data_IF_480500417460
#
_entry.id   IF_480500417460
#
_cell.length_a   1.000
_cell.length_b   1.000
_cell.length_c   1.000
_cell.angle_alpha   90.00
_cell.angle_beta   90.00
_cell.angle_gamma   90.00
#
_symmetry.space_group_name_H-M   'P 1'
#
loop_
_entity.id
_entity.type
_entity.pdbx_description
1 polymer ?
#
# COMPACT_ATOMS: atom_id res chain seq x y z
N UNK A 1 -25.81 -70.03 -5.82
CA UNK A 1 -24.33 -70.36 -6.01
C UNK A 1 -23.96 -69.68 -7.65
N UNK A 2 -23.39 -68.70 -7.61
CA UNK A 2 -21.99 -68.17 -8.08
C UNK A 2 -22.07 -68.52 -9.28
N UNK A 3 -22.02 -67.45 -10.34
CA UNK A 3 -20.84 -66.39 -10.17
C UNK A 3 -19.43 -66.32 -10.56
N UNK A 4 -18.97 -66.19 -11.26
CA UNK A 4 -17.66 -66.35 -11.76
C UNK A 4 -17.12 -65.55 -13.10
N UNK A 5 -17.34 -64.30 -13.40
CA UNK A 5 -16.75 -63.14 -14.58
C UNK A 5 -15.41 -62.34 -14.16
N UNK A 6 -14.41 -62.55 -14.58
CA UNK A 6 -13.48 -61.67 -14.63
C UNK A 6 -13.30 -60.10 -13.99
N UNK A 7 -12.94 -59.47 -13.70
CA UNK A 7 -12.67 -57.90 -13.63
C UNK A 7 -12.13 -57.50 -14.87
N UNK A 8 -12.30 -56.75 -15.69
CA UNK A 8 -11.60 -56.36 -17.11
C UNK A 8 -11.05 -54.92 -16.32
N UNK A 9 -10.32 -54.13 -17.10
CA UNK A 9 -9.40 -52.94 -17.14
C UNK A 9 -10.02 -51.99 -16.61
N UNK A 10 -9.83 -51.56 -15.40
CA UNK A 10 -9.82 -50.08 -14.87
C UNK A 10 -9.27 -49.14 -15.76
N UNK A 11 -9.67 -48.29 -16.99
CA UNK A 11 -9.06 -47.47 -17.71
C UNK A 11 -8.79 -45.74 -16.54
N UNK A 12 -8.04 -45.45 -16.49
CA UNK A 12 -7.91 -44.33 -16.16
C UNK A 12 -8.49 -43.39 -17.09
N UNK A 13 -9.21 -42.61 -17.21
CA UNK A 13 -9.80 -41.85 -17.89
C UNK A 13 -11.04 -40.94 -17.34
N UNK A 14 -10.72 -39.74 -17.10
CA UNK A 14 -11.75 -38.99 -16.73
C UNK A 14 -12.12 -38.28 -15.71
N UNK A 15 -10.82 -37.65 -14.97
CA UNK A 15 -11.11 -36.36 -14.28
C UNK A 15 -10.44 -34.78 -14.60
N UNK A 16 -10.99 -34.76 -15.63
CA UNK A 16 -10.89 -33.24 -16.16
C UNK A 16 -12.50 -32.66 -16.98
N UNK A 17 -13.62 -32.52 -16.44
CA UNK A 17 -14.56 -31.76 -16.42
C UNK A 17 -14.19 -30.43 -16.82
N UNK A 18 -13.66 -29.74 -17.63
CA UNK A 18 -13.41 -28.50 -18.02
C UNK A 18 -15.04 -28.02 -17.91
N UNK A 19 -15.09 -26.85 -16.93
CA UNK A 19 -16.67 -26.40 -17.11
C UNK A 19 -16.56 -25.69 -18.35
N UNK A 20 -18.03 -26.03 -19.05
CA UNK A 20 -17.65 -25.27 -20.54
C UNK A 20 -18.01 -24.21 -20.93
N UNK A 21 -18.19 -23.02 -19.80
CA UNK A 21 -18.32 -21.75 -19.99
C UNK A 21 -16.91 -20.96 -19.39
N UNK A 22 -15.79 -22.04 -19.16
CA UNK A 22 -14.65 -21.22 -18.61
C UNK A 22 -13.88 -20.85 -20.09
N UNK A 23 -14.46 -19.41 -20.57
CA UNK A 23 -13.50 -18.57 -21.79
C UNK A 23 -12.02 -18.58 -21.16
N UNK A 24 -11.52 -18.68 -20.65
CA UNK A 24 -10.66 -17.98 -20.03
C UNK A 24 -9.42 -18.42 -20.86
N UNK A 25 -9.31 -19.03 -21.13
CA UNK A 25 -8.39 -19.64 -22.60
C UNK A 25 -8.85 -18.78 -23.91
N UNK A 26 -9.57 -17.84 -24.05
CA UNK A 26 -9.77 -17.10 -24.89
C UNK A 26 -8.81 -15.62 -24.77
N UNK A 27 -8.94 -15.08 -23.36
CA UNK A 27 -8.70 -14.14 -23.42
C UNK A 27 -6.93 -13.38 -23.98
N UNK A 28 -6.44 -12.82 -24.17
CA UNK A 28 -5.10 -12.11 -24.14
C UNK A 28 -4.70 -12.04 -23.16
N UNK A 29 -4.96 -11.57 -22.07
CA UNK A 29 -5.05 -11.11 -20.51
C UNK A 29 -5.59 -11.79 -19.87
N UNK A 30 -4.90 -12.85 -18.86
CA UNK A 30 -5.80 -13.11 -17.83
C UNK A 30 -4.46 -12.93 -16.60
N UNK A 31 -4.48 -11.87 -16.10
CA UNK A 31 -3.60 -11.60 -14.84
C UNK A 31 -4.67 -11.36 -13.61
N UNK A 32 -3.62 -11.87 -12.51
CA UNK A 32 -4.44 -12.14 -10.77
C UNK A 32 -4.30 -10.68 -10.61
N UNK A 33 -4.66 -9.70 -9.98
CA UNK A 33 -4.46 -8.02 -9.99
C UNK A 33 -3.53 -8.35 -8.66
N UNK A 34 -3.88 -9.13 -7.77
CA UNK A 34 -3.27 -9.93 -6.61
C UNK A 34 -1.43 -9.86 -6.69
N UNK A 35 -0.98 -10.38 -7.73
CA UNK A 35 0.34 -10.22 -8.18
C UNK A 35 1.12 -9.14 -7.95
N UNK A 36 0.60 -8.23 -9.02
CA UNK A 36 1.19 -6.87 -8.37
C UNK A 36 1.47 -6.64 -7.23
N UNK A 37 0.48 -6.20 -6.46
CA UNK A 37 0.06 -6.19 -5.14
C UNK A 37 0.66 -6.57 -4.14
N UNK A 38 0.90 -7.68 -4.24
CA UNK A 38 2.27 -8.87 -3.98
C UNK A 38 3.30 -8.57 -3.95
N UNK A 39 4.14 -8.66 -4.53
CA UNK A 39 5.18 -8.50 -5.55
C UNK A 39 5.81 -6.99 -4.84
N UNK A 40 5.05 -5.98 -5.20
CA UNK A 40 5.33 -4.69 -4.77
C UNK A 40 5.56 -5.16 -2.73
N UNK A 41 4.40 -5.36 -2.55
CA UNK A 41 4.61 -5.17 -1.13
C UNK A 41 6.15 -6.03 -0.27
N UNK A 42 6.13 -7.25 -0.99
CA UNK A 42 7.20 -8.19 -0.47
C UNK A 42 8.21 -7.08 -0.86
N UNK A 43 8.67 -6.50 -2.19
CA UNK A 43 9.95 -5.61 -2.25
C UNK A 43 9.96 -4.18 -1.26
N UNK A 44 8.62 -4.12 -1.15
CA UNK A 44 8.95 -2.59 -0.08
C UNK A 44 8.91 -3.36 1.43
N UNK A 45 8.93 -4.34 2.10
CA UNK A 45 9.20 -5.14 3.39
C UNK A 45 10.77 -5.25 3.40
N UNK A 46 11.17 -5.54 1.93
CA UNK A 46 12.54 -5.97 1.32
C UNK A 46 13.57 -5.02 1.75
N UNK A 47 12.91 -3.91 1.01
CA UNK A 47 13.49 -2.49 1.24
C UNK A 47 13.77 -2.24 2.98
N UNK A 48 12.85 -1.92 2.95
CA UNK A 48 12.76 -1.17 4.55
C UNK A 48 13.80 -2.31 5.70
N UNK A 49 13.72 -3.69 5.41
CA UNK A 49 14.81 -4.84 6.43
C UNK A 49 16.42 -4.15 6.06
N UNK A 50 16.12 -4.00 4.47
CA UNK A 50 17.91 -3.31 4.28
C UNK A 50 18.03 -1.95 4.83
N UNK A 51 16.86 -0.69 5.13
CA UNK A 51 17.32 0.34 5.50
C UNK A 51 17.57 0.02 7.38
N UNK A 52 17.35 -0.49 8.00
CA UNK A 52 17.56 -1.22 9.37
C UNK A 52 18.46 -2.07 9.06
N UNK A 53 19.15 -3.24 8.28
CA UNK A 53 20.22 -3.58 8.40
C UNK A 53 21.87 -2.14 8.25
N UNK A 54 21.08 -1.55 7.25
CA UNK A 54 22.41 -0.23 6.85
C UNK A 54 22.82 0.43 7.78
N UNK A 55 21.18 0.60 8.89
CA UNK A 55 21.59 1.70 10.41
C UNK A 55 22.17 0.70 11.56
N UNK A 56 22.19 -0.40 11.44
CA UNK A 56 23.51 -1.36 12.43
C UNK A 56 24.57 -1.15 11.51
N UNK A 57 24.95 -1.61 10.59
CA UNK A 57 25.95 -1.33 10.19
C UNK A 57 26.89 -0.22 10.29
N UNK A 58 26.05 1.03 10.32
CA UNK A 58 26.57 2.56 9.80
C UNK A 58 26.35 3.23 11.31
N UNK A 59 26.01 2.85 12.37
CA UNK A 59 25.81 3.15 13.63
C UNK A 59 26.93 2.92 14.75
N UNK A 60 27.97 2.46 13.97
CA UNK A 60 29.11 2.94 14.70
C UNK A 60 29.13 4.73 15.21
N UNK A 61 28.98 4.87 16.51
CA UNK A 61 29.42 6.07 16.96
C UNK A 61 30.82 6.50 16.90
N UNK A 62 31.36 7.72 15.67
CA UNK A 62 32.35 7.72 16.01
C UNK A 62 32.89 7.86 16.98
N UNK A 63 34.58 6.89 17.27
CA UNK A 63 35.21 6.76 18.42
C UNK A 63 35.81 8.48 18.85
N UNK A 64 35.82 8.64 20.18
CA UNK A 64 36.85 9.75 20.54
C UNK A 64 38.09 10.06 19.48
N UNK A 65 38.75 10.94 18.57
CA UNK A 65 39.11 11.70 17.86
C UNK A 65 39.03 11.14 16.38
N UNK A 66 37.81 10.55 15.77
CA UNK A 66 37.68 9.90 14.55
C UNK A 66 37.15 11.58 14.02
N UNK A 67 37.15 11.85 12.72
CA UNK A 67 37.21 12.88 11.95
C UNK A 67 35.77 12.95 11.92
N UNK A 68 34.61 13.99 12.38
CA UNK A 68 33.31 14.35 12.09
C UNK A 68 33.48 13.82 10.53
N UNK A 69 32.86 12.81 10.11
CA UNK A 69 31.93 13.01 8.23
C UNK A 69 32.25 14.29 7.29
N UNK A 70 32.88 14.21 6.18
CA UNK A 70 32.94 15.67 5.98
C UNK A 70 31.00 15.84 5.52
N UNK A 71 30.37 14.76 5.54
CA UNK A 71 28.49 14.98 5.42
C UNK A 71 27.85 15.74 6.25
N UNK A 72 28.95 15.65 7.45
CA UNK A 72 28.10 16.62 9.12
C UNK A 72 28.45 18.33 9.06
N UNK A 73 28.64 18.55 8.05
CA UNK A 73 28.62 20.31 8.44
C UNK A 73 27.72 20.37 8.11
N UNK A 74 27.17 21.69 9.00
CA UNK A 74 26.17 22.17 9.50
C UNK A 74 25.58 21.36 10.64
N UNK A 75 25.44 20.21 11.34
CA UNK A 75 24.65 19.40 12.43
C UNK A 75 25.70 20.07 13.47
N UNK A 76 24.03 20.34 14.46
CA UNK A 76 24.38 20.85 16.09
C UNK A 76 25.33 19.67 16.75
N UNK A 77 26.92 19.65 16.83
CA UNK A 77 27.17 18.56 17.67
C UNK A 77 27.13 18.78 18.76
N UNK A 78 26.83 19.96 20.04
CA UNK A 78 26.38 19.85 21.09
C UNK A 78 25.17 19.25 21.80
N UNK A 79 23.90 18.64 20.90
CA UNK A 79 23.47 17.63 20.84
C UNK A 79 23.99 15.90 21.25
N UNK A 80 23.85 15.51 22.42
CA UNK A 80 24.09 14.38 22.52
C UNK A 80 23.00 13.16 22.61
N UNK A 81 23.06 12.25 21.93
CA UNK A 81 22.64 11.27 21.91
C UNK A 81 21.91 11.01 22.86
N UNK A 82 20.94 10.48 23.15
CA UNK A 82 19.71 10.15 24.31
C UNK A 82 20.45 8.41 24.45
N UNK A 83 20.98 8.75 25.80
CA UNK A 83 21.23 7.07 26.42
C UNK A 83 20.44 5.77 26.05
N UNK A 84 19.48 5.48 26.08
CA UNK A 84 18.30 4.74 25.56
C UNK A 84 17.81 5.04 24.17
N UNK A 85 18.29 5.65 23.29
CA UNK A 85 17.77 6.12 22.03
C UNK A 85 17.80 4.75 20.97
N UNK A 86 16.42 4.94 20.59
CA UNK A 86 16.35 4.31 19.14
C UNK A 86 16.15 4.98 17.79
N UNK A 87 16.69 4.13 16.68
CA UNK A 87 16.52 4.90 15.69
C UNK A 87 15.20 5.63 14.94
N UNK A 88 15.57 7.12 14.54
CA UNK A 88 14.23 7.54 13.63
C UNK A 88 14.85 7.47 12.21
N UNK A 89 13.91 6.83 11.65
CA UNK A 89 13.58 6.59 10.01
C UNK A 89 13.45 7.76 9.59
N UNK A 90 13.09 8.68 10.07
CA UNK A 90 13.01 9.91 9.48
C UNK A 90 14.47 10.62 9.17
N UNK A 91 14.97 10.57 10.22
CA UNK A 91 16.42 11.15 10.97
C UNK A 91 17.92 10.24 10.10
N UNK A 92 16.96 8.70 9.84
CA UNK A 92 18.20 8.12 9.23
C UNK A 92 17.98 8.30 7.26
N UNK A 93 17.18 8.52 6.49
CA UNK A 93 16.47 9.27 5.32
C UNK A 93 17.30 10.63 5.40
N UNK A 94 17.53 11.70 5.74
CA UNK A 94 18.41 12.74 5.59
C UNK A 94 20.14 12.25 6.13
N UNK A 95 20.12 11.56 6.77
CA UNK A 95 21.48 11.46 7.53
C UNK A 95 22.54 10.35 6.49
N UNK A 96 21.56 9.20 6.22
CA UNK A 96 22.56 8.47 5.34
C UNK A 96 21.76 8.17 4.05
N UNK A 97 22.69 8.56 2.86
CA UNK A 97 22.74 8.96 1.33
C UNK A 97 21.90 6.85 0.84
N UNK A 98 22.48 6.17 1.33
CA UNK A 98 22.07 4.98 1.29
C UNK A 98 20.81 4.54 1.65
N UNK A 99 20.24 4.34 2.77
CA UNK A 99 19.06 4.59 3.47
C UNK A 99 18.21 5.52 2.44
N UNK A 100 18.26 6.86 2.11
CA UNK A 100 17.51 7.24 1.28
C UNK A 100 17.12 6.54 0.24
N UNK A 101 18.07 6.32 -0.37
CA UNK A 101 17.85 5.61 -2.33
C UNK A 101 16.89 4.54 -2.15
N UNK A 102 17.17 3.46 -0.74
CA UNK A 102 16.71 2.53 -0.86
C UNK A 102 15.04 2.78 -0.32
N UNK A 103 14.84 3.49 0.20
CA UNK A 103 13.25 4.33 1.02
C UNK A 103 12.35 4.97 -0.69
N UNK A 104 13.68 5.72 -1.29
CA UNK A 104 12.74 6.14 -2.68
C UNK A 104 11.81 4.85 -3.66
N UNK A 105 12.86 3.28 -3.59
CA UNK A 105 12.64 2.27 -4.17
C UNK A 105 11.38 1.42 -3.17
N UNK A 106 11.37 1.60 -2.09
CA UNK A 106 10.27 1.39 -0.75
C UNK A 106 8.96 1.89 -0.96
N UNK A 107 9.12 3.69 -1.09
CA UNK A 107 7.99 4.39 -1.79
C UNK A 107 7.53 4.24 -2.97
N UNK A 108 8.64 4.17 -4.09
CA UNK A 108 8.23 4.59 -5.10
C UNK A 108 7.79 3.08 -6.39
N UNK A 109 7.98 2.03 -6.08
CA UNK A 109 7.19 0.77 -6.28
C UNK A 109 6.32 0.31 -6.32
N UNK A 110 5.67 0.57 -4.80
CA UNK A 110 4.06 0.59 -4.87
C UNK A 110 3.25 1.82 -5.41
N UNK A 111 3.79 2.67 -5.62
CA UNK A 111 2.55 4.02 -5.84
C UNK A 111 1.79 3.22 -7.19
N UNK A 112 2.40 2.52 -8.23
CA UNK A 112 1.67 2.14 -9.86
C UNK A 112 0.72 1.19 -9.24
N UNK A 113 1.06 -0.19 -8.12
CA UNK A 113 -0.37 -1.04 -7.51
C UNK A 113 -0.87 -0.40 -6.93
N UNK A 114 -1.20 0.69 -5.92
CA UNK A 114 -1.89 0.87 -4.82
C UNK A 114 -2.93 1.99 -5.80
N UNK A 115 -2.01 2.57 -6.81
CA UNK A 115 -3.56 3.69 -7.97
C UNK A 115 -4.00 2.67 -9.15
N UNK A 116 -3.44 1.45 -9.15
CA UNK A 116 -4.45 0.28 -9.73
C UNK A 116 -6.21 -0.37 -8.72
N UNK A 117 -5.32 -0.30 -7.06
CA UNK A 117 -5.95 -0.95 -6.67
C UNK A 117 -7.23 0.38 -5.93
N UNK A 118 -7.08 1.40 -6.21
CA UNK A 118 -7.84 2.40 -5.82
C UNK A 118 -9.27 2.63 -7.12
N UNK A 119 -8.58 2.18 -8.20
CA UNK A 119 -9.20 2.51 -9.50
C UNK A 119 -10.09 0.90 -9.06
N UNK A 120 -9.87 0.16 -9.20
CA UNK A 120 -10.80 -1.24 -8.35
C UNK A 120 -11.82 -1.09 -7.55
N UNK A 121 -11.11 -0.72 -6.46
CA UNK A 121 -12.28 0.29 -5.35
C UNK A 121 -13.33 1.08 -5.24
N UNK A 122 -12.68 1.92 -6.27
CA UNK A 122 -13.40 3.07 -7.28
C UNK A 122 -15.08 2.41 -7.89
N UNK A 123 -14.42 1.47 -8.75
CA UNK A 123 -15.51 1.16 -9.90
C UNK A 123 -16.31 -0.48 -8.88
N UNK A 124 -16.12 -0.52 -7.75
CA UNK A 124 -16.55 -1.52 -7.02
C UNK A 124 -17.24 -0.82 -6.06
N UNK A 125 -17.31 0.37 -5.04
CA UNK A 125 -17.91 1.30 -4.37
C UNK A 125 -18.84 2.03 -5.28
N UNK A 126 -18.96 2.19 -6.44
CA UNK A 126 -19.98 2.96 -7.44
C UNK A 126 -20.46 2.07 -8.29
N UNK A 127 -20.21 0.66 -7.96
CA UNK A 127 -21.60 -0.68 -8.83
C UNK A 127 -22.14 -0.68 -7.80
N UNK A 128 -22.51 -0.20 -6.79
CA UNK A 128 -23.42 -0.30 -5.56
C UNK A 128 -24.79 0.64 -6.30
N UNK A 129 -26.39 -0.18 -6.02
CA UNK A 129 -27.00 1.09 -6.95
C UNK A 129 -27.79 1.70 -5.40
N UNK A 130 -28.22 3.02 -5.89
CA UNK A 130 -28.97 3.93 -5.28
C UNK A 130 -27.98 4.81 -3.88
N UNK A 131 -27.11 5.80 -4.61
CA UNK A 131 -26.41 6.06 -4.09
C UNK A 131 -26.39 7.65 -3.83
N UNK A 132 -26.32 8.47 -2.62
CA UNK A 132 -26.31 9.45 -2.32
C UNK A 132 -24.92 10.33 -3.26
N UNK A 133 -25.06 11.51 -3.46
CA UNK A 133 -24.17 12.06 -4.29
C UNK A 133 -22.25 12.08 -3.50
N UNK A 134 -23.24 12.82 -2.08
CA UNK A 134 -21.86 12.74 -1.56
C UNK A 134 -21.25 11.72 -1.09
N UNK A 135 -21.46 10.20 -1.51
CA UNK A 135 -20.70 8.79 -1.67
C UNK A 135 -20.38 8.58 -2.43
N UNK A 136 -21.11 9.10 -4.12
CA UNK A 136 -20.03 9.30 -5.55
C UNK A 136 -19.12 10.32 -5.84
N UNK A 137 -18.69 11.54 -4.66
CA UNK A 137 -17.54 12.40 -4.38
C UNK A 137 -16.99 11.94 -4.20
N UNK A 138 -16.99 11.28 -2.52
CA UNK A 138 -15.76 10.37 -2.15
C UNK A 138 -15.64 9.05 -2.51
N UNK A 139 -16.38 8.37 -3.32
CA UNK A 139 -15.41 7.55 -4.14
C UNK A 139 -14.40 8.20 -5.20
N UNK A 140 -14.75 9.17 -5.94
CA UNK A 140 -14.10 10.01 -6.89
C UNK A 140 -12.93 10.53 -6.36
N UNK A 141 -12.59 11.13 -4.93
CA UNK A 141 -11.86 11.76 -4.53
C UNK A 141 -10.85 10.77 -3.55
N UNK A 142 -11.29 9.50 -3.64
CA UNK A 142 -10.09 8.40 -3.24
C UNK A 142 -9.00 8.39 -3.92
N UNK A 143 -9.00 8.35 -5.50
CA UNK A 143 -7.67 8.68 -6.69
C UNK A 143 -6.76 9.69 -5.80
N UNK A 144 -7.24 11.14 -6.25
CA UNK A 144 -6.31 12.11 -6.09
C UNK A 144 -5.88 12.20 -4.67
N UNK A 145 -6.44 11.61 -3.63
CA UNK A 145 -6.07 11.85 -2.45
C UNK A 145 -4.96 10.63 -2.14
N UNK A 146 -4.87 9.63 -2.67
CA UNK A 146 -4.39 8.42 -2.57
C UNK A 146 -2.71 8.81 -3.48
N UNK A 147 -2.47 9.71 -4.52
CA UNK A 147 -1.60 10.29 -5.57
C UNK A 147 -1.25 11.20 -4.58
N UNK A 148 -1.78 12.06 -3.98
CA UNK A 148 -1.31 12.91 -2.98
C UNK A 148 -0.27 12.70 -2.30
N UNK A 149 -0.80 11.41 -1.43
CA UNK A 149 -0.16 10.56 -0.18
C UNK A 149 0.89 10.30 -0.50
N UNK A 150 0.79 9.47 -1.26
CA UNK A 150 2.18 8.45 -2.51
C UNK A 150 2.89 9.67 -2.74
N UNK A 151 2.76 10.19 -3.65
CA UNK A 151 3.75 11.63 -4.24
C UNK A 151 4.68 12.42 -2.83
N UNK A 152 3.46 12.40 -1.83
CA UNK A 152 4.29 13.26 -0.89
C UNK A 152 5.00 12.72 0.15
N UNK A 153 4.63 11.03 0.72
CA UNK A 153 5.85 10.27 1.09
C UNK A 153 7.26 10.15 0.17
N UNK A 154 7.29 9.82 -1.04
CA UNK A 154 7.99 9.56 -2.26
C UNK A 154 8.87 11.16 -2.20
N UNK A 155 8.65 12.11 -1.93
CA UNK A 155 9.28 13.80 -1.79
C UNK A 155 9.67 14.02 -0.44
N UNK A 156 9.35 13.30 -0.08
CA UNK A 156 10.11 13.05 1.59
C UNK A 156 11.66 12.70 1.40
N UNK A 157 11.93 11.66 0.62
CA UNK A 157 13.07 11.07 0.58
C UNK A 157 13.56 12.01 -0.48
N UNK A 158 13.09 13.14 -1.46
CA UNK A 158 13.68 13.56 -2.60
C UNK A 158 14.73 14.42 -2.07
N UNK A 159 13.59 15.25 -1.62
CA UNK A 159 13.83 16.64 -0.73
C UNK A 159 14.36 16.54 0.67
N UNK A 160 15.77 17.28 0.39
CA UNK A 160 15.98 16.78 1.83
C UNK A 160 16.32 17.99 2.93
N UNK A 161 16.59 18.00 4.18
CA UNK A 161 16.60 19.17 4.74
C UNK A 161 17.68 19.77 4.79
N UNK A 162 19.07 19.07 4.58
CA UNK A 162 20.13 19.59 4.52
C UNK A 162 20.71 20.22 3.41
N UNK A 163 20.32 19.80 1.89
CA UNK A 163 20.55 20.10 0.58
C UNK A 163 19.75 21.18 -0.22
N UNK A 164 18.38 21.26 0.46
CA UNK A 164 17.20 22.01 -0.08
C UNK A 164 16.75 22.39 0.88
N UNK A 165 15.31 22.95 1.19
CA UNK A 165 14.59 23.79 1.81
C UNK A 165 14.15 22.47 2.99
N UNK A 166 14.55 22.83 4.20
CA UNK A 166 14.01 22.46 5.47
C UNK A 166 11.99 22.62 5.59
N UNK A 167 11.99 23.69 5.27
CA UNK A 167 10.46 24.39 5.13
C UNK A 167 9.77 23.40 4.27
N UNK A 168 10.17 23.43 3.59
CA UNK A 168 9.46 22.83 2.00
C UNK A 168 8.61 21.26 2.43
N UNK A 169 9.94 20.56 3.11
CA UNK A 169 10.40 19.50 4.13
C UNK A 169 9.12 18.99 5.01
N UNK A 170 8.86 19.93 5.63
CA UNK A 170 7.84 20.49 6.51
C UNK A 170 6.35 20.34 5.80
N UNK A 171 6.32 21.38 4.83
CA UNK A 171 5.18 21.54 4.21
C UNK A 171 4.63 19.76 3.55
N UNK A 172 5.69 19.03 2.57
CA UNK A 172 5.52 18.12 2.04
C UNK A 172 4.99 16.93 3.56
N UNK A 173 5.56 16.88 4.90
CA UNK A 173 5.18 15.92 5.68
C UNK A 173 3.99 15.97 6.13
N UNK A 174 3.16 17.31 6.21
CA UNK A 174 1.91 17.69 6.87
C UNK A 174 0.85 17.56 5.41
N UNK A 175 1.68 17.88 3.94
CA UNK A 175 0.42 17.16 2.55
C UNK A 175 0.28 15.84 3.47
N UNK A 176 1.46 15.08 3.40
CA UNK A 176 1.34 13.67 3.50
C UNK A 176 0.39 12.82 4.84
N UNK A 177 0.53 13.44 5.75
CA UNK A 177 -0.38 13.23 7.06
C UNK A 177 -1.83 13.57 6.39
N UNK A 178 -1.91 14.94 5.99
CA UNK A 178 -3.64 15.20 6.17
C UNK A 178 -3.98 14.60 4.88
N UNK A 179 -3.53 14.42 3.71
CA UNK A 179 -4.17 13.23 2.55
C UNK A 179 -3.90 11.72 3.04
N UNK A 180 -2.98 11.22 4.30
CA UNK A 180 -3.05 9.82 4.49
C UNK A 180 -5.00 10.10 5.53
N UNK A 181 -4.92 10.44 6.12
CA UNK A 181 -5.70 10.68 7.36
C UNK A 181 -7.10 11.04 6.29
N UNK A 182 -7.37 12.03 5.76
CA UNK A 182 -8.60 12.21 4.84
C UNK A 182 -8.63 10.84 3.97
N UNK A 183 -7.98 10.32 3.07
CA UNK A 183 -8.20 9.10 2.18
C UNK A 183 -8.07 7.69 3.31
N UNK A 184 -7.62 7.26 3.96
CA UNK A 184 -8.18 6.39 5.40
C UNK A 184 -9.32 6.45 5.88
N UNK A 185 -9.75 7.98 6.48
CA UNK A 185 -11.04 8.11 6.73
C UNK A 185 -12.33 7.88 5.86
N UNK A 186 -12.37 8.26 4.74
CA UNK A 186 -12.78 8.62 3.38
C UNK A 186 -13.03 6.66 3.12
N UNK A 187 -11.89 6.23 2.77
CA UNK A 187 -12.04 4.54 2.25
C UNK A 187 -12.79 3.92 3.72
N UNK A 188 -12.27 4.06 4.64
CA UNK A 188 -12.85 3.06 5.60
C UNK A 188 -14.53 3.38 5.66
N UNK A 189 -14.84 4.83 5.86
CA UNK A 189 -16.01 5.00 5.42
C UNK A 189 -17.17 4.34 4.57
N UNK A 190 -16.66 4.59 3.57
CA UNK A 190 -17.25 3.92 2.19
C UNK A 190 -17.20 2.78 2.62
N UNK A 191 -16.22 1.80 2.77
CA UNK A 191 -16.09 0.47 2.88
C UNK A 191 -17.04 -0.10 4.51
N UNK A 192 -17.52 0.94 5.04
CA UNK A 192 -18.40 0.65 6.58
C UNK A 192 -19.88 0.92 5.72
N UNK A 193 -20.10 1.64 4.85
CA UNK A 193 -21.32 1.65 3.95
C UNK A 193 -21.94 0.22 3.26
N UNK A 194 -20.73 0.10 2.60
CA UNK A 194 -20.60 -1.30 1.83
C UNK A 194 -20.73 -2.72 2.64
N UNK A 195 -20.34 -2.78 3.72
CA UNK A 195 -19.54 -3.63 4.72
C UNK A 195 -21.35 -4.42 5.18
N UNK A 196 -22.17 -3.73 5.10
CA UNK A 196 -23.51 -3.28 5.64
C UNK A 196 -24.37 -4.68 4.92
N UNK A 197 -23.54 -4.53 3.30
CA UNK A 197 -24.43 -5.39 2.21
C UNK A 197 -23.56 -6.89 1.82
N UNK A 198 -21.99 -6.96 2.38
CA UNK A 198 -21.42 -8.40 1.72
C UNK A 198 -20.23 -8.30 2.38
N UNK A 199 -19.50 -7.09 2.83
CA UNK A 199 -18.36 -7.14 3.73
C UNK A 199 -17.14 -8.26 3.91
N UNK A 200 -15.98 -8.61 3.86
CA UNK A 200 -14.97 -8.92 4.93
C UNK A 200 -15.05 -8.16 6.61
N UNK A 201 -15.45 -8.58 7.45
CA UNK A 201 -15.60 -8.49 8.68
C UNK A 201 -13.93 -7.93 9.21
N UNK A 202 -13.13 -8.92 8.78
CA UNK A 202 -11.18 -8.70 9.21
C UNK A 202 -10.82 -7.21 8.15
N UNK A 203 -10.83 -7.39 7.00
CA UNK A 203 -10.44 -6.26 6.44
C UNK A 203 -10.76 -4.99 6.76
N UNK A 204 -11.85 -4.94 7.13
CA UNK A 204 -12.26 -3.71 7.72
C UNK A 204 -12.01 -3.14 9.37
N UNK A 205 -11.64 -4.19 10.17
CA UNK A 205 -11.04 -4.06 11.54
C UNK A 205 -9.76 -3.65 11.35
N UNK A 206 -8.69 -4.30 10.36
CA UNK A 206 -7.61 -3.55 9.90
C UNK A 206 -7.68 -2.55 9.75
N UNK A 207 -8.56 -2.12 8.88
CA UNK A 207 -8.56 -0.59 8.29
C UNK A 207 -8.61 0.37 9.32
N UNK A 208 -9.55 0.37 10.39
CA UNK A 208 -10.37 1.11 11.36
C UNK A 208 -9.26 1.53 12.24
N UNK A 209 -8.43 0.46 12.99
CA UNK A 209 -7.42 0.16 13.73
C UNK A 209 -6.37 0.79 13.03
N UNK A 210 -6.02 0.27 11.49
CA UNK A 210 -4.82 1.34 11.34
C UNK A 210 -5.02 2.59 11.34
N UNK A 211 -6.45 3.26 10.57
CA UNK A 211 -6.61 4.62 10.52
C UNK A 211 -6.69 5.45 11.83
N UNK A 212 -7.10 4.72 12.80
CA UNK A 212 -7.10 5.25 14.00
C UNK A 212 -5.50 5.41 15.14
N UNK A 213 -4.70 4.27 14.66
CA UNK A 213 -3.24 4.33 14.99
C UNK A 213 -2.60 5.03 14.09
N UNK A 214 -2.78 5.64 12.80
CA UNK A 214 -2.09 7.17 12.18
C UNK A 214 -2.51 8.02 12.44
N UNK A 215 -3.65 7.97 12.79
CA UNK A 215 -4.02 9.30 13.21
C UNK A 215 -3.55 9.99 14.56
N UNK A 216 -3.81 8.90 15.37
CA UNK A 216 -2.90 9.04 16.87
C UNK A 216 -1.33 9.34 16.88
N UNK A 217 -0.58 8.64 15.91
CA UNK A 217 0.77 8.61 15.61
C UNK A 217 1.44 10.16 15.58
N UNK A 218 0.40 10.52 13.97
CA UNK A 218 0.91 11.84 13.36
C UNK A 218 1.36 12.89 13.63
N UNK A 219 0.69 13.24 14.60
CA UNK A 219 0.98 14.41 15.24
C UNK A 219 2.50 14.62 16.14
N UNK A 220 2.72 13.13 16.73
CA UNK A 220 4.05 12.96 17.36
C UNK A 220 4.82 13.16 16.87
N UNK A 221 4.99 12.78 16.00
CA UNK A 221 5.60 12.01 14.50
C UNK A 221 6.01 13.46 14.25
N UNK A 222 5.14 14.60 13.17
CA UNK A 222 5.11 15.95 12.90
C UNK A 222 6.30 16.58 13.83
N UNK A 223 5.51 16.54 14.74
CA UNK A 223 5.92 17.46 16.30
C UNK A 223 7.45 17.63 16.14
N UNK A 224 8.07 16.14 16.55
CA UNK A 224 9.23 15.60 16.49
C UNK A 224 9.76 15.69 15.27
N UNK A 225 9.68 15.90 13.76
CA UNK A 225 10.20 16.20 13.31
C UNK A 225 10.74 17.77 12.75
N UNK A 226 9.35 18.41 12.86
CA UNK A 226 9.27 19.80 12.68
C UNK A 226 10.88 20.29 13.77
N UNK A 227 10.83 19.76 15.52
CA UNK A 227 11.92 19.97 16.25
C UNK A 227 13.63 20.09 15.95
N UNK A 228 13.17 18.41 15.00
CA UNK A 228 14.65 18.12 14.34
C UNK A 228 14.88 19.20 13.28
N UNK A 229 14.18 19.82 12.29
CA UNK A 229 14.37 20.76 11.04
C UNK A 229 14.93 22.06 11.92
N UNK A 230 14.11 22.33 13.42
CA UNK A 230 14.41 23.54 13.99
C UNK A 230 16.13 23.38 14.46
N UNK A 231 16.35 22.22 15.10
CA UNK A 231 17.55 22.36 15.79
C UNK A 231 17.81 20.89 15.14
N UNK A 232 19.02 20.92 14.22
CA UNK A 232 19.68 19.49 13.21
C UNK A 232 20.39 18.91 14.17
N UNK A 233 20.30 17.26 14.95
CA UNK A 233 21.11 16.80 15.50
C UNK A 233 21.91 15.95 14.69
N UNK A 234 23.19 15.38 15.04
CA UNK A 234 24.27 14.93 13.71
C UNK A 234 23.76 13.06 14.20
N UNK A 235 22.61 13.10 15.05
CA UNK A 235 22.86 11.55 15.02
C UNK A 235 20.96 11.24 14.68
N UNK A 236 21.19 9.88 14.24
CA UNK A 236 20.23 8.88 14.26
C UNK A 236 18.78 8.77 14.91
N UNK A 237 19.28 8.78 16.67
CA UNK A 237 18.60 8.38 17.75
C UNK A 237 17.63 9.51 18.15
N UNK A 238 16.76 8.80 18.27
CA UNK A 238 15.31 9.50 19.38
C UNK A 238 15.09 9.02 20.68
N UNK A 239 14.58 9.35 21.52
CA UNK A 239 13.74 8.96 22.51
C UNK A 239 13.11 7.86 22.14
N UNK A 240 12.85 6.94 22.83
CA UNK A 240 11.77 5.24 22.47
C UNK A 240 10.31 5.63 21.97
N UNK A 241 10.06 6.92 22.75
CA UNK A 241 8.10 7.31 22.25
C UNK A 241 8.30 7.53 21.34
N UNK A 242 9.24 8.58 20.71
CA UNK A 242 9.26 9.14 19.60
C UNK A 242 9.58 7.85 18.27
N UNK A 243 10.25 7.08 18.36
CA UNK A 243 10.67 6.30 17.70
C UNK A 243 9.55 5.17 17.27
N UNK A 244 8.59 4.93 18.41
CA UNK A 244 8.17 3.71 17.88
C UNK A 244 6.62 4.41 17.79
N UNK A 245 6.45 5.93 17.72
CA UNK A 245 5.43 6.59 17.03
C UNK A 245 5.65 6.45 15.99
N UNK A 246 7.16 7.10 15.63
CA UNK A 246 7.40 6.98 14.00
C UNK A 246 7.10 5.22 13.26
N UNK A 247 7.83 4.26 13.59
CA UNK A 247 7.24 3.39 13.58
C UNK A 247 5.65 2.52 13.18
N UNK A 248 4.77 2.97 14.61
CA UNK A 248 3.48 2.65 14.36
C UNK A 248 2.90 3.18 13.41
N UNK A 249 3.09 4.97 12.77
CA UNK A 249 2.79 5.67 12.04
C UNK A 249 2.97 4.71 10.63
N UNK A 250 3.87 4.50 10.39
CA UNK A 250 4.65 3.69 8.98
C UNK A 250 4.08 2.30 8.58
N UNK A 251 3.65 1.53 9.81
CA UNK A 251 3.40 0.37 9.68
C UNK A 251 1.76 0.62 9.51
N UNK A 252 0.92 1.56 10.36
CA UNK A 252 0.15 1.62 10.50
C UNK A 252 -0.66 2.03 8.82
N UNK A 253 0.53 2.55 8.11
CA UNK A 253 -0.07 2.89 6.61
C UNK A 253 0.27 2.09 5.56
N UNK A 254 1.59 1.21 5.81
CA UNK A 254 1.69 -0.09 4.86
C UNK A 254 0.14 -1.33 5.33
N UNK A 255 0.54 -1.53 7.00
CA UNK A 255 -0.94 -2.14 6.66
C UNK A 255 -2.40 -1.72 6.40
N UNK A 256 -2.92 -0.35 6.26
CA UNK A 256 -4.26 0.00 5.93
C UNK A 256 -3.91 -0.48 4.05
N UNK A 257 -2.85 -0.14 3.27
CA UNK A 257 -2.97 -0.27 2.20
C UNK A 257 -2.70 -1.98 1.74
N UNK A 258 -1.76 -3.07 2.57
CA UNK A 258 -1.75 -4.30 2.45
C UNK A 258 -3.23 -4.92 2.65
N UNK A 259 -4.43 -4.22 3.36
CA UNK A 259 -5.75 -4.82 2.95
C UNK A 259 -6.27 -4.98 1.85
N UNK A 260 -5.50 -4.25 0.76
CA UNK A 260 -6.05 -4.85 -0.71
C UNK A 260 -5.76 -5.65 -1.07
N UNK A 261 -4.47 -6.44 -0.16
CA UNK A 261 -4.67 -7.94 -0.68
C UNK A 261 -5.80 -8.53 -0.48
N UNK A 262 -6.50 -8.48 0.50
CA UNK A 262 -7.59 -9.04 1.90
C UNK A 262 -8.97 -8.53 0.50
N UNK A 263 -9.19 -7.37 0.08
CA UNK A 263 -10.49 -7.34 -0.88
C UNK A 263 -10.36 -7.50 -2.24
N UNK A 264 -9.34 -7.65 -2.94
CA UNK A 264 -8.75 -8.42 -4.00
C UNK A 264 -8.37 -9.39 -4.64
N UNK A 265 -8.50 -10.05 -3.45
CA UNK A 265 -7.57 -11.47 -3.71
C UNK A 265 -8.74 -12.06 -4.59
N UNK A 266 -10.00 -11.80 -4.97
CA UNK A 266 -10.63 -12.77 -6.05
C UNK A 266 -10.66 -12.01 -7.45
N UNK A 267 -10.31 -10.80 -7.64
CA UNK A 267 -10.31 -10.14 -8.62
C UNK A 267 -9.45 -10.64 -9.63
N UNK A 268 -10.16 -10.73 -10.97
CA UNK A 268 -9.49 -11.09 -12.19
C UNK A 268 -9.26 -10.07 -13.21
N UNK A 269 -7.99 -9.35 -13.46
CA UNK A 269 -7.86 -9.17 -14.71
C UNK A 269 -7.87 -9.65 -16.35
N UNK A 270 -8.91 -9.85 -16.88
CA UNK A 270 -8.94 -10.04 -18.00
C UNK A 270 -8.99 -9.52 -19.24
N UNK A 271 -8.53 -9.45 -20.50
CA UNK A 271 -8.29 -8.28 -21.90
C UNK A 271 -8.64 -9.42 -22.76
N UNK A 272 -10.03 -8.95 -23.31
CA UNK A 272 -10.42 -9.99 -24.37
C UNK A 272 -10.05 -9.16 -25.97
N UNK A 273 -9.92 -9.51 -27.05
CA UNK A 273 -10.08 -9.59 -28.49
C UNK A 273 -10.88 -8.99 -28.48
N UNK A 274 -11.48 -7.30 -29.43
CA UNK A 274 -12.61 -6.69 -29.66
C UNK A 274 -13.14 -7.81 -30.98
N UNK A 275 -14.20 -8.07 -30.68
CA UNK A 275 -14.08 -8.62 -31.74
C UNK A 275 -14.56 -7.84 -33.04
N UNK A 276 -14.32 -8.26 -34.15
CA UNK A 276 -14.40 -7.51 -35.83
C UNK A 276 -15.77 -6.69 -35.84
N UNK A 277 -17.17 -6.68 -34.86
CA UNK A 277 -18.69 -6.45 -35.37
C UNK A 277 -18.89 -5.27 -34.51
N UNK A 278 -17.97 -4.95 -33.24
CA UNK A 278 -18.23 -3.86 -32.62
C UNK A 278 -19.02 -4.10 -31.30
N UNK A 279 -19.84 -5.33 -31.17
CA UNK A 279 -20.76 -5.07 -30.29
C UNK A 279 -19.57 -5.78 -29.23
N UNK A 280 -19.58 -5.58 -27.66
CA UNK A 280 -19.15 -5.90 -26.29
C UNK A 280 -20.12 -6.53 -26.01
N UNK A 281 -20.24 -7.99 -26.08
CA UNK A 281 -21.83 -8.54 -24.99
C UNK A 281 -21.02 -8.78 -23.91
N UNK A 282 -21.64 -8.14 -22.57
CA UNK A 282 -21.04 -8.31 -21.52
C UNK A 282 -21.19 -9.89 -21.02
N UNK A 283 -20.27 -10.42 -20.48
CA UNK A 283 -20.49 -11.91 -20.15
C UNK A 283 -21.28 -12.24 -19.09
N UNK A 284 -22.94 -12.58 -19.11
CA UNK A 284 -24.23 -13.03 -18.66
C UNK A 284 -23.43 -14.14 -17.84
N UNK A 285 -22.82 -14.52 -17.34
CA UNK A 285 -23.16 -15.47 -15.88
C UNK A 285 -24.33 -15.17 -15.28
N UNK A 286 -24.91 -16.01 -15.18
CA UNK A 286 -26.33 -15.83 -14.49
C UNK A 286 -26.56 -15.42 -12.98
N UNK A 287 -27.29 -14.14 -13.21
CA UNK A 287 -27.22 -12.75 -12.29
C UNK A 287 -26.38 -11.68 -11.90
N UNK A 288 -26.37 -10.71 -13.22
CA UNK A 288 -27.04 -9.35 -12.16
C UNK A 288 -26.52 -8.61 -13.82
N UNK A 289 -27.45 -7.49 -13.89
CA UNK A 289 -27.40 -6.80 -14.91
C UNK A 289 -26.56 -5.31 -15.32
N UNK A 290 -25.91 -5.58 -16.63
CA UNK A 290 -25.48 -4.48 -17.85
C UNK A 290 -24.49 -3.27 -16.87
N UNK A 291 -23.42 -2.96 -17.49
CA UNK A 291 -23.17 -1.45 -17.60
C UNK A 291 -22.22 -1.88 -19.39
N UNK A 292 -22.76 -1.35 -20.47
CA UNK A 292 -22.19 -1.34 -21.71
C UNK A 292 -21.35 0.31 -21.46
N UNK A 293 -20.30 -0.01 -21.65
CA UNK A 293 -19.56 1.57 -22.02
C UNK A 293 -18.08 1.18 -21.80
N UNK A 294 -17.39 0.72 -22.51
CA UNK A 294 -16.10 0.54 -23.05
C UNK A 294 -15.17 0.94 -21.19
N UNK A 295 -15.47 -0.32 -20.15
CA UNK A 295 -15.20 -0.40 -18.75
C UNK A 295 -14.68 -1.46 -18.80
N UNK A 296 -12.94 -1.71 -18.43
CA UNK A 296 -12.25 -2.87 -17.98
C UNK A 296 -13.34 -3.47 -16.84
N UNK A 297 -13.36 -4.79 -17.30
CA UNK A 297 -14.78 -6.02 -16.33
C UNK A 297 -13.69 -6.53 -15.77
N UNK A 298 -14.13 -5.50 -14.28
CA UNK A 298 -13.49 -6.61 -13.14
C UNK A 298 -14.69 -7.59 -12.97
N UNK A 299 -14.22 -8.96 -13.17
CA UNK A 299 -15.23 -10.22 -13.14
C UNK A 299 -14.67 -10.49 -11.26
N UNK A 300 -15.67 -10.67 -10.55
CA UNK A 300 -15.56 -11.13 -8.87
C UNK A 300 -15.65 -12.78 -9.01
N UNK A 301 -15.22 -13.60 -8.88
CA UNK A 301 -15.55 -14.76 -8.54
C UNK A 301 -16.43 -14.85 -6.90
N UNK A 302 -17.73 -15.03 -6.93
CA UNK A 302 -18.64 -15.39 -6.38
C UNK A 302 -18.73 -16.78 -5.78
N UNK A 303 -17.94 -17.97 -5.52
CA UNK A 303 -17.86 -19.15 -4.89
C UNK A 303 -17.20 -19.27 -4.02
N UNK A 304 -18.09 -19.37 -2.80
CA UNK A 304 -17.76 -20.00 -1.56
C UNK A 304 -19.90 -19.82 -0.79
#
# INVERSE_FOLDING_TARGET
MTKSEEPGDIALDNINESNPDDHSDKAYVNVRVISATVLSAVSAVVCLIAVFVIWIWKEKLPEEGEKIPADWVNCNADLLPPANGLPSILRCLELYTAANVIWRYATGIPIAPRLLNSVCYRNILRAVEDQSLLYRISCDLCIPLLLIEAVSVALLSIITIRLDNGDVQKIILFVFIASAILHMAILSALQFVSLSKSGSQISFAIKVIASVMFTICSPVVAFNHVKFIEKYACHSLVPPVYAIAEYLMLLSNAAFHLTALLDLCHLRFIVYPKTTSGEVRPYQDGGITSVAESKIVTVADTSV
#
